data_IF_136808970354
#
_entry.id   IF_136808970354
#
_cell.length_a   1.000
_cell.length_b   1.000
_cell.length_c   1.000
_cell.angle_alpha   90.00
_cell.angle_beta   90.00
_cell.angle_gamma   90.00
#
_symmetry.space_group_name_H-M   'P 1'
#
loop_
_entity.id
_entity.type
_entity.pdbx_description
1 polymer ?
#
# COMPACT_ATOMS: atom_id res chain seq x y z
N UNK A 1 10.34 14.70 2.58
CA UNK A 1 11.11 14.41 1.21
C UNK A 1 10.44 13.48 -0.12
N UNK A 2 10.72 14.24 -1.19
CA UNK A 2 10.28 13.19 -2.27
C UNK A 2 11.61 13.19 -3.35
N UNK A 3 12.50 13.60 -2.94
CA UNK A 3 13.56 13.56 -4.02
C UNK A 3 14.13 12.33 -4.64
N UNK A 4 13.46 11.20 -3.75
CA UNK A 4 14.39 9.72 -4.17
C UNK A 4 15.82 9.43 -3.73
N UNK A 5 16.63 10.83 -3.13
CA UNK A 5 17.59 10.41 -2.96
C UNK A 5 18.32 10.55 -1.30
N UNK A 6 17.35 10.44 -0.24
CA UNK A 6 17.55 10.31 0.98
C UNK A 6 16.07 8.85 1.30
N UNK A 7 16.96 7.68 2.11
CA UNK A 7 16.28 6.66 2.42
C UNK A 7 16.34 6.19 4.11
N UNK A 8 17.50 6.78 4.28
CA UNK A 8 17.91 6.30 5.80
C UNK A 8 17.54 7.82 7.06
N UNK A 9 18.27 7.28 8.26
CA UNK A 9 18.12 7.87 9.02
C UNK A 9 19.09 9.64 9.23
N UNK A 10 20.55 9.34 8.71
CA UNK A 10 21.70 9.79 8.36
C UNK A 10 21.35 10.64 7.82
N UNK A 11 20.84 10.33 6.59
CA UNK A 11 20.47 10.99 5.04
C UNK A 11 19.31 12.13 5.43
N UNK A 12 18.05 11.70 5.82
CA UNK A 12 17.09 12.58 6.35
C UNK A 12 17.17 13.75 7.26
N UNK A 13 17.94 13.30 8.02
CA UNK A 13 18.79 14.28 9.49
C UNK A 13 18.78 16.00 9.09
N UNK A 14 19.27 15.55 7.57
CA UNK A 14 19.96 16.93 7.05
C UNK A 14 18.79 17.90 7.07
N UNK A 15 17.63 17.63 7.08
CA UNK A 15 16.80 18.48 6.87
C UNK A 15 16.01 18.78 8.19
N UNK A 16 16.49 18.35 9.31
CA UNK A 16 16.20 18.56 10.69
C UNK A 16 17.35 19.80 10.88
N UNK A 17 16.85 21.53 10.12
CA UNK A 17 17.01 22.68 10.23
C UNK A 17 16.51 23.42 11.31
N UNK A 18 17.09 24.51 11.66
CA UNK A 18 16.50 25.62 12.54
C UNK A 18 15.14 25.95 11.84
N UNK A 19 13.96 25.93 12.23
CA UNK A 19 12.55 25.56 12.21
C UNK A 19 12.06 24.46 11.02
N UNK A 20 12.57 23.34 10.98
CA UNK A 20 12.06 22.12 10.54
C UNK A 20 11.84 20.97 12.13
N UNK A 21 10.57 20.68 12.34
CA UNK A 21 10.04 20.28 13.21
C UNK A 21 10.40 18.65 12.69
N UNK A 22 9.66 18.54 11.57
CA UNK A 22 9.66 16.97 11.12
C UNK A 22 9.89 16.48 10.10
N UNK A 23 10.20 15.84 9.62
CA UNK A 23 10.50 14.97 8.33
C UNK A 23 9.56 14.22 7.94
N UNK A 24 8.86 14.45 6.44
CA UNK A 24 7.96 13.19 5.98
C UNK A 24 8.43 12.71 4.77
N UNK A 25 9.01 11.00 4.57
CA UNK A 25 9.52 10.52 3.69
C UNK A 25 8.52 10.12 3.11
N UNK A 26 8.49 10.55 1.62
CA UNK A 26 6.99 10.26 0.45
C UNK A 26 7.33 8.34 0.17
N UNK A 27 8.27 7.90 0.86
CA UNK A 27 8.90 6.45 0.15
C UNK A 27 9.08 5.41 1.45
N UNK A 28 9.15 4.17 0.98
CA UNK A 28 9.87 3.14 1.95
C UNK A 28 11.28 3.89 2.86
N UNK A 29 11.41 3.67 3.55
CA UNK A 29 12.36 4.42 4.81
C UNK A 29 13.19 3.07 5.43
N UNK A 30 14.45 3.29 5.63
CA UNK A 30 15.65 2.44 6.13
C UNK A 30 15.89 2.83 7.08
N UNK A 31 15.41 1.43 8.49
CA UNK A 31 15.64 2.25 10.01
C UNK A 31 14.86 3.15 10.89
N UNK A 32 14.20 3.76 9.63
CA UNK A 32 12.68 4.57 10.12
C UNK A 32 11.62 4.19 9.90
N UNK A 33 10.78 4.63 10.87
CA UNK A 33 9.02 4.18 10.93
C UNK A 33 8.66 4.18 9.48
N UNK A 34 8.05 2.72 9.02
CA UNK A 34 7.47 2.66 7.97
C UNK A 34 5.45 3.12 8.26
N UNK A 35 4.73 3.60 8.29
CA UNK A 35 4.24 4.13 8.68
C UNK A 35 2.52 4.22 7.94
N UNK A 36 1.82 3.51 7.96
CA UNK A 36 0.62 2.84 7.14
C UNK A 36 -0.37 3.47 7.69
N UNK A 37 -1.10 4.78 7.25
CA UNK A 37 -2.11 5.17 8.45
C UNK A 37 -3.49 4.40 8.10
N UNK A 38 -4.38 4.21 9.63
CA UNK A 38 -4.85 3.76 9.94
C UNK A 38 -4.64 2.14 10.18
N UNK A 39 -3.68 1.64 10.37
CA UNK A 39 -2.91 0.17 10.56
C UNK A 39 -2.03 0.40 11.57
N UNK A 40 -1.29 1.52 11.64
CA UNK A 40 0.08 1.72 12.86
C UNK A 40 0.53 2.84 13.13
N UNK A 41 -0.27 3.94 12.71
CA UNK A 41 -0.02 5.59 12.63
C UNK A 41 -0.13 5.53 14.54
N UNK A 42 -1.07 5.15 15.37
CA UNK A 42 -1.20 5.06 16.68
C UNK A 42 0.07 4.61 17.80
N UNK A 43 0.99 3.72 16.63
CA UNK A 43 1.76 2.99 17.29
C UNK A 43 2.75 4.16 17.79
N UNK A 44 2.96 5.14 16.77
CA UNK A 44 4.36 6.06 16.79
C UNK A 44 3.70 7.75 17.37
N UNK A 45 4.80 7.80 18.20
CA UNK A 45 4.19 9.16 19.26
C UNK A 45 4.47 10.43 18.66
N UNK A 46 4.50 11.49 17.66
CA UNK A 46 4.89 12.54 17.03
C UNK A 46 5.80 13.24 18.21
N UNK A 47 5.07 13.67 19.08
CA UNK A 47 5.82 13.97 20.21
C UNK A 47 7.70 13.62 20.32
N UNK A 48 7.69 11.92 20.46
CA UNK A 48 8.96 11.60 20.38
C UNK A 48 9.80 11.41 19.01
N UNK A 49 9.36 11.18 17.90
CA UNK A 49 9.97 10.99 16.94
C UNK A 49 9.71 12.32 16.08
N UNK A 50 10.93 12.59 15.29
CA UNK A 50 10.93 13.26 14.33
C UNK A 50 11.28 12.92 12.51
N UNK A 51 11.40 12.19 12.65
CA UNK A 51 11.56 11.25 10.78
C UNK A 51 10.64 10.40 10.98
N UNK A 52 10.20 10.30 9.86
CA UNK A 52 8.54 9.35 9.13
C UNK A 52 8.70 8.91 7.86
N UNK A 53 8.21 7.97 7.45
CA UNK A 53 7.88 7.39 6.09
C UNK A 53 6.43 6.71 5.92
N UNK A 54 5.94 7.41 5.05
CA UNK A 54 4.52 7.04 4.45
C UNK A 54 4.51 6.07 3.49
N UNK A 55 5.79 5.05 4.33
CA UNK A 55 5.67 3.82 3.30
C UNK A 55 5.69 3.90 2.12
N UNK A 56 4.81 2.79 1.14
CA UNK A 56 4.34 2.81 -0.30
C UNK A 56 3.52 3.17 -0.74
N UNK A 57 3.20 3.20 -2.25
CA UNK A 57 1.62 3.34 -2.49
C UNK A 57 1.13 1.57 -2.63
N UNK A 58 2.06 0.90 -2.67
CA UNK A 58 1.61 -0.58 -2.65
C UNK A 58 1.03 -1.34 -1.59
N UNK A 59 2.07 -0.90 -0.25
CA UNK A 59 2.35 -1.11 1.63
C UNK A 59 1.03 -0.37 1.69
N UNK A 60 0.63 0.97 1.31
CA UNK A 60 -0.59 1.46 2.05
C UNK A 60 -1.59 0.73 1.55
N UNK A 61 -1.83 0.35 0.10
CA UNK A 61 -3.16 -0.02 -0.48
C UNK A 61 -3.52 -1.58 -0.06
N UNK A 62 -2.27 -2.32 0.44
CA UNK A 62 -2.32 -3.41 0.91
C UNK A 62 -2.58 -4.22 2.18
N UNK A 63 -2.04 -3.36 3.11
CA UNK A 63 -1.59 -3.27 4.57
C UNK A 63 -3.18 -3.65 5.42
N UNK A 64 -3.90 -2.67 4.91
CA UNK A 64 -5.42 -2.82 5.52
C UNK A 64 -6.12 -3.97 5.52
N UNK A 65 -6.19 -4.01 3.71
CA UNK A 65 -6.53 -5.68 3.70
C UNK A 65 -6.32 -6.79 4.39
N UNK A 66 -5.26 -7.16 4.17
CA UNK A 66 -4.04 -7.94 5.19
C UNK A 66 -4.29 -8.13 6.33
N UNK A 67 -5.07 -6.60 7.25
CA UNK A 67 -4.78 -6.67 8.65
C UNK A 67 -6.16 -7.16 8.98
N UNK A 68 -7.15 -7.17 8.19
CA UNK A 68 -8.51 -7.50 8.02
C UNK A 68 -8.55 -9.17 8.11
N UNK A 69 -7.81 -9.20 7.11
CA UNK A 69 -7.92 -11.00 6.83
C UNK A 69 -7.20 -11.61 7.71
N UNK A 70 -5.99 -11.12 8.76
CA UNK A 70 -4.97 -12.10 9.51
C UNK A 70 -6.22 -12.04 11.00
N UNK A 71 -6.54 -10.88 11.02
CA UNK A 71 -7.10 -10.63 12.30
C UNK A 71 -8.76 -11.31 12.63
N UNK A 72 -9.35 -11.92 10.78
CA UNK A 72 -10.49 -12.82 10.96
C UNK A 72 -10.46 -14.18 10.89
N UNK A 73 -9.66 -14.37 9.99
CA UNK A 73 -9.25 -15.92 9.23
C UNK A 73 -7.42 -16.55 9.88
N UNK A 74 -6.99 -15.40 10.33
CA UNK A 74 -5.34 -16.06 10.17
C UNK A 74 -5.09 -16.16 8.68
N UNK A 75 -3.70 -15.87 8.75
CA UNK A 75 -3.13 -16.53 7.50
C UNK A 75 -1.67 -17.11 7.93
N UNK A 76 -1.84 -18.28 7.10
CA UNK A 76 -1.21 -19.05 7.40
C UNK A 76 1.04 -18.86 6.08
N UNK A 77 0.02 -18.37 5.30
CA UNK A 77 1.19 -17.72 3.72
C UNK A 77 0.89 -17.33 2.84
N UNK A 78 1.17 -16.40 2.05
CA UNK A 78 0.60 -15.87 0.70
C UNK A 78 1.98 -15.59 0.03
N UNK A 79 1.00 -15.54 -1.33
CA UNK A 79 1.75 -14.17 -2.42
C UNK A 79 0.98 -13.21 -3.33
N UNK A 80 2.17 -12.33 -2.83
CA UNK A 80 1.75 -10.65 -3.61
C UNK A 80 2.00 -10.47 -4.66
N UNK A 81 1.25 -10.20 -5.67
CA UNK A 81 1.53 -10.10 -7.26
C UNK A 81 1.10 -8.42 -7.66
N UNK A 82 1.85 -7.83 -8.21
CA UNK A 82 1.27 -6.41 -8.26
C UNK A 82 1.34 -6.34 -9.71
N UNK A 83 0.14 -5.94 -10.14
CA UNK A 83 0.53 -5.50 -11.77
C UNK A 83 0.44 -3.97 -11.32
N UNK A 84 1.57 -3.01 -11.58
CA UNK A 84 1.63 -1.98 -11.48
C UNK A 84 1.94 -1.24 -12.60
N UNK A 85 1.50 -0.19 -12.70
CA UNK A 85 1.77 1.32 -13.82
C UNK A 85 3.05 1.45 -13.73
N UNK A 86 3.34 1.90 -14.72
CA UNK A 86 5.19 2.40 -15.00
C UNK A 86 5.33 3.49 -13.94
N UNK A 87 6.30 3.60 -13.67
CA UNK A 87 6.99 5.13 -12.96
C UNK A 87 7.99 5.58 -13.25
N UNK A 88 8.41 6.82 -12.37
CA UNK A 88 9.95 7.33 -12.83
C UNK A 88 10.96 6.06 -12.39
N UNK A 89 11.24 5.43 -11.96
CA UNK A 89 11.55 4.12 -11.45
C UNK A 89 12.03 3.14 -12.65
N UNK A 90 11.54 3.58 -14.08
CA UNK A 90 11.32 2.67 -15.92
C UNK A 90 12.36 4.17 -16.30
N UNK A 91 13.06 3.22 -17.54
CA UNK A 91 13.43 4.48 -18.40
C UNK A 91 11.95 4.59 -19.43
N UNK A 92 11.31 5.50 -19.90
CA UNK A 92 10.99 5.94 -21.02
C UNK A 92 11.20 5.53 -21.76
N UNK A 93 12.39 5.47 -22.67
CA UNK A 93 13.23 4.66 -23.85
C UNK A 93 13.99 3.54 -23.27
N UNK A 94 14.43 2.51 -23.88
CA UNK A 94 15.35 1.84 -23.95
C UNK A 94 16.78 2.38 -23.65
N UNK A 95 17.61 1.92 -22.20
CA UNK A 95 18.56 2.29 -21.59
C UNK A 95 19.30 1.90 -20.88
N UNK A 96 20.35 1.62 -19.68
CA UNK A 96 20.96 1.15 -18.73
C UNK A 96 20.29 2.03 -17.67
N UNK A 97 19.84 0.51 -16.80
CA UNK A 97 19.44 0.44 -15.63
C UNK A 97 20.35 -0.28 -15.00
N UNK A 98 20.18 -0.21 -13.28
CA UNK A 98 20.69 -0.34 -12.36
C UNK A 98 19.81 -2.03 -12.17
N UNK A 99 18.15 -2.08 -12.50
CA UNK A 99 17.83 -3.33 -12.47
C UNK A 99 17.54 -3.28 -14.05
N UNK A 100 18.03 -4.46 -14.69
CA UNK A 100 18.11 -4.52 -16.21
C UNK A 100 16.58 -4.91 -16.65
N UNK A 101 15.85 -5.06 -16.65
CA UNK A 101 14.39 -5.21 -16.79
C UNK A 101 13.81 -3.77 -17.12
N UNK A 102 14.09 -3.15 -16.12
CA UNK A 102 13.59 -1.51 -15.58
C UNK A 102 14.24 -0.26 -16.74
N UNK A 103 15.07 -1.10 -17.66
CA UNK A 103 15.64 0.01 -18.61
C UNK A 103 15.11 -0.50 -20.11
N UNK A 104 14.07 -1.22 -20.03
CA UNK A 104 13.00 -1.61 -21.24
C UNK A 104 11.90 -0.20 -21.04
N UNK A 105 12.25 0.17 -22.70
CA UNK A 105 10.80 1.25 -22.54
C UNK A 105 9.49 0.64 -22.18
N UNK A 106 9.09 1.63 -21.25
CA UNK A 106 7.76 1.62 -19.84
C UNK A 106 6.79 1.63 -20.70
N UNK A 107 6.52 2.72 -21.56
CA UNK A 107 5.26 2.72 -22.30
C UNK A 107 5.05 1.20 -23.11
N UNK A 108 5.76 0.73 -23.51
CA UNK A 108 6.26 -0.55 -24.52
C UNK A 108 6.00 -1.84 -24.20
N UNK A 109 6.28 -2.09 -22.69
CA UNK A 109 6.71 -3.38 -22.39
C UNK A 109 6.18 -3.65 -20.90
N UNK A 110 6.13 -5.02 -20.75
CA UNK A 110 5.00 -5.62 -19.41
C UNK A 110 6.94 -5.85 -18.57
N UNK A 111 6.91 -5.24 -17.77
CA UNK A 111 8.31 -5.62 -17.06
C UNK A 111 8.08 -6.62 -15.69
N UNK A 112 8.78 -7.99 -15.42
CA UNK A 112 8.85 -8.77 -14.52
C UNK A 112 9.74 -7.97 -13.45
N UNK A 113 9.33 -7.24 -12.33
CA UNK A 113 10.13 -7.15 -11.31
C UNK A 113 10.40 -7.48 -9.98
N UNK A 114 10.87 -7.06 -9.03
CA UNK A 114 11.35 -7.35 -7.58
C UNK A 114 10.21 -6.32 -7.14
N UNK A 115 9.81 -6.67 -5.98
CA UNK A 115 9.25 -5.43 -4.90
C UNK A 115 9.48 -5.59 -3.69
N UNK A 116 9.61 -4.86 -2.24
CA UNK A 116 9.33 -5.05 -1.42
C UNK A 116 8.44 -5.10 -0.73
N UNK A 117 7.30 -5.58 -1.24
CA UNK A 117 5.95 -4.91 -0.50
C UNK A 117 5.73 -6.09 0.53
N UNK A 118 6.07 -7.07 0.34
CA UNK A 118 5.91 -8.52 1.36
C UNK A 118 6.52 -7.80 2.77
N UNK A 119 8.24 -7.56 2.89
CA UNK A 119 9.02 -6.99 3.58
C UNK A 119 8.24 -5.71 4.42
N UNK A 120 7.73 -4.88 3.65
CA UNK A 120 7.19 -3.80 4.13
C UNK A 120 5.88 -3.94 4.72
N UNK A 121 5.12 -4.33 4.56
CA UNK A 121 4.06 -5.16 5.16
C UNK A 121 4.20 -5.47 6.42
N UNK A 122 5.08 -5.97 6.44
CA UNK A 122 5.55 -7.09 8.01
C UNK A 122 6.25 -5.44 8.51
N UNK A 123 6.64 -5.38 8.27
CA UNK A 123 7.46 -3.62 9.03
C UNK A 123 6.07 -3.23 9.62
N UNK A 124 5.12 -2.80 9.14
CA UNK A 124 3.82 -2.03 9.28
C UNK A 124 2.85 -2.92 10.02
N UNK A 125 2.69 -3.94 10.01
CA UNK A 125 2.05 -5.03 10.30
C UNK A 125 2.81 -6.11 10.70
N UNK A 126 3.41 -6.57 11.69
CA UNK A 126 4.72 -7.82 12.15
C UNK A 126 3.77 -9.11 12.46
N UNK A 127 2.59 -9.46 12.75
CA UNK A 127 1.98 -10.33 12.39
C UNK A 127 2.28 -11.14 11.32
N UNK A 128 2.15 -10.40 10.33
CA UNK A 128 2.43 -11.58 8.50
C UNK A 128 4.08 -11.53 8.46
N UNK A 129 5.14 -11.20 9.27
CA UNK A 129 6.65 -11.46 9.35
C UNK A 129 6.48 -12.73 8.73
N UNK A 130 7.66 -13.47 7.67
CA UNK A 130 8.13 -14.50 7.30
C UNK A 130 7.10 -15.13 6.24
N UNK A 131 5.49 -14.68 6.33
CA UNK A 131 4.38 -15.17 6.08
C UNK A 131 4.35 -14.90 4.44
N UNK A 132 4.85 -13.63 4.04
CA UNK A 132 4.41 -13.62 2.61
C UNK A 132 5.49 -13.32 2.02
N UNK A 133 5.33 -13.56 0.58
CA UNK A 133 6.26 -13.57 -0.61
C UNK A 133 5.98 -12.30 -1.42
N UNK A 134 6.38 -11.87 -2.79
CA UNK A 134 6.33 -10.85 -3.11
C UNK A 134 6.95 -10.44 -4.29
N UNK A 135 6.45 -10.09 -5.59
CA UNK A 135 6.75 -9.79 -6.86
C UNK A 135 6.10 -8.43 -7.37
N UNK A 136 6.31 -7.79 -8.32
CA UNK A 136 5.65 -7.04 -9.59
C UNK A 136 6.04 -7.43 -11.05
N UNK A 137 4.67 -7.24 -11.70
CA UNK A 137 4.53 -7.01 -13.15
C UNK A 137 4.50 -5.32 -13.74
N UNK A 138 5.01 -4.77 -14.14
CA UNK A 138 5.47 -3.20 -14.88
C UNK A 138 4.23 -3.55 -16.08
N UNK A 139 3.15 -2.88 -16.16
CA UNK A 139 2.59 -2.73 -17.66
C UNK A 139 2.27 -1.22 -17.58
N UNK A 140 2.38 -1.15 -19.19
CA UNK A 140 2.07 0.13 -19.86
C UNK A 140 1.04 1.12 -19.84
N UNK A 141 0.54 1.06 -18.40
CA UNK A 141 -0.25 2.04 -18.30
C UNK A 141 0.30 3.16 -16.98
N UNK A 142 -0.12 4.09 -17.26
CA UNK A 142 0.48 5.71 -16.48
C UNK A 142 0.31 5.26 -15.32
N UNK A 143 -1.12 5.10 -14.87
CA UNK A 143 -1.73 5.29 -13.37
C UNK A 143 -2.94 4.35 -13.49
N UNK A 144 -2.46 3.52 -12.58
CA UNK A 144 -4.12 2.41 -11.50
C UNK A 144 -3.36 1.64 -11.54
N UNK A 145 -3.04 0.75 -10.70
CA UNK A 145 -2.47 -0.47 -10.25
C UNK A 145 -3.22 -1.66 -9.56
N UNK A 146 -3.10 -2.92 -9.35
CA UNK A 146 -4.24 -3.78 -9.18
C UNK A 146 -2.82 -4.54 -8.21
N UNK A 147 -3.39 -4.80 -7.05
CA UNK A 147 -2.57 -5.62 -6.17
C UNK A 147 -3.52 -7.31 -6.01
N UNK A 148 -2.89 -8.65 -6.67
CA UNK A 148 -3.46 -10.15 -6.52
C UNK A 148 -2.58 -10.53 -5.34
N UNK A 149 -3.41 -11.04 -4.20
CA UNK A 149 -3.50 -11.34 -2.72
C UNK A 149 -3.78 -13.10 -2.80
N UNK A 150 -2.88 -13.85 -3.24
CA UNK A 150 -2.78 -15.04 -3.09
C UNK A 150 -2.39 -16.01 -1.33
N UNK A 151 -3.77 -15.87 -0.66
CA UNK A 151 -3.33 -16.11 0.57
C UNK A 151 -4.31 -17.92 1.06
N UNK A 152 -2.92 -18.51 1.55
CA UNK A 152 -3.82 -19.84 2.30
C UNK A 152 -3.85 -19.11 3.89
N UNK A 153 -5.25 -19.12 4.62
CA UNK A 153 -5.87 -19.20 5.35
C UNK A 153 -5.65 -20.06 6.35
N UNK A 154 -6.10 -19.46 7.88
CA UNK A 154 -5.77 -20.80 8.82
C UNK A 154 -7.30 -21.20 9.10
N UNK A 155 -8.43 -20.96 8.40
CA UNK A 155 -9.38 -21.47 8.49
C UNK A 155 -10.51 -21.25 7.11
N UNK A 156 -11.22 -22.31 7.00
CA UNK A 156 -12.22 -22.19 5.46
C UNK A 156 -13.11 -21.08 5.64
N UNK A 157 -13.27 -20.54 4.64
CA UNK A 157 -14.21 -19.16 4.88
C UNK A 157 -15.04 -19.57 3.44
N UNK A 158 -16.16 -18.96 2.96
CA UNK A 158 -16.91 -18.47 2.48
C UNK A 158 -16.59 -17.17 1.47
N UNK A 159 -17.00 -17.37 -0.22
CA UNK A 159 -16.89 -15.52 -0.63
C UNK A 159 -17.77 -15.00 0.12
N UNK A 160 -18.95 -15.18 0.72
CA UNK A 160 -20.06 -14.31 0.95
C UNK A 160 -19.70 -14.16 2.39
N UNK A 161 -19.33 -14.63 3.23
CA UNK A 161 -18.71 -14.58 4.53
C UNK A 161 -17.23 -13.54 4.66
N UNK A 162 -16.54 -13.57 3.73
CA UNK A 162 -15.10 -12.97 3.71
C UNK A 162 -15.49 -11.28 3.01
N UNK A 163 -16.43 -11.56 2.05
CA UNK A 163 -16.67 -9.92 1.99
C UNK A 163 -18.11 -8.98 2.25
N UNK A 164 -18.59 -10.25 3.46
CA UNK A 164 -19.08 -9.41 4.47
C UNK A 164 -18.50 -8.75 5.30
N UNK A 165 -17.59 -9.33 6.16
CA UNK A 165 -16.62 -8.57 6.64
C UNK A 165 -15.57 -7.73 6.23
N UNK A 166 -15.27 -7.74 5.26
CA UNK A 166 -14.57 -6.72 4.57
C UNK A 166 -15.35 -5.54 4.41
N UNK A 167 -16.47 -5.54 3.78
CA UNK A 167 -18.14 -4.67 4.00
C UNK A 167 -17.46 -4.21 5.39
N UNK A 168 -18.10 -4.80 5.97
CA UNK A 168 -18.10 -4.13 7.44
C UNK A 168 -17.21 -3.23 7.66
N UNK A 169 -16.04 -4.13 7.83
CA UNK A 169 -14.38 -2.81 7.97
C UNK A 169 -14.34 -1.46 6.87
N UNK A 170 -15.22 -1.58 5.74
CA UNK A 170 -14.70 -0.40 5.27
C UNK A 170 -15.64 0.68 5.43
N UNK A 171 -17.44 0.26 5.91
CA UNK A 171 -18.10 0.66 6.53
C UNK A 171 -18.16 1.95 7.93
N UNK A 172 -17.64 0.58 8.80
CA UNK A 172 -17.58 1.09 10.09
C UNK A 172 -16.01 0.55 10.41
N UNK A 173 -15.71 1.59 12.00
CA UNK A 173 -14.44 1.46 12.59
C UNK A 173 -13.06 2.12 11.50
N UNK A 174 -12.18 2.02 12.26
CA UNK A 174 -10.84 2.36 11.77
C UNK A 174 -10.20 2.52 10.21
N UNK A 175 -11.01 1.87 9.73
CA UNK A 175 -10.44 1.74 8.45
C UNK A 175 -11.21 2.30 7.10
N UNK A 176 -12.32 2.84 7.71
CA UNK A 176 -13.68 3.44 6.80
C UNK A 176 -12.93 4.36 5.19
N UNK A 177 -11.82 5.22 6.17
CA UNK A 177 -10.96 5.75 5.05
C UNK A 177 -9.71 5.50 4.39
N UNK A 178 -9.77 4.50 4.72
CA UNK A 178 -8.88 2.93 4.14
C UNK A 178 -8.86 2.30 2.99
N UNK A 179 -10.30 1.66 3.43
CA UNK A 179 -10.74 0.35 2.23
C UNK A 179 -11.98 1.01 1.54
N UNK A 180 -11.98 1.61 0.32
CA UNK A 180 -13.17 1.22 0.01
C UNK A 180 -13.51 -0.12 -1.01
N UNK A 181 -15.00 -0.17 -0.94
CA UNK A 181 -15.50 -1.74 -1.05
C UNK A 181 -16.36 -1.54 -2.58
N UNK A 182 -15.85 -2.39 -3.12
CA UNK A 182 -16.63 -2.35 -4.64
C UNK A 182 -17.19 -3.40 -5.40
N UNK A 183 -18.46 -3.36 -5.36
CA UNK A 183 -19.46 -4.29 -6.07
C UNK A 183 -19.48 -4.10 -7.14
N UNK A 184 -18.60 -3.82 -8.11
CA UNK A 184 -19.12 -2.70 -9.25
C UNK A 184 -18.00 -4.05 -10.30
N UNK A 185 -18.82 -4.80 -11.17
CA UNK A 185 -18.80 -6.25 -12.07
C UNK A 185 -17.48 -5.67 -12.91
N UNK A 186 -17.51 -4.60 -13.63
CA UNK A 186 -17.30 -3.17 -14.85
C UNK A 186 -16.16 -2.28 -14.46
N UNK A 187 -15.39 -2.88 -12.75
CA UNK A 187 -14.52 -2.33 -12.48
C UNK A 187 -13.26 -2.70 -13.49
N UNK A 188 -12.74 -1.47 -13.49
CA UNK A 188 -11.20 -1.48 -14.14
C UNK A 188 -10.51 -0.37 -13.85
N UNK A 189 -9.03 -0.06 -14.45
CA UNK A 189 -8.05 0.87 -14.10
C UNK A 189 -8.21 1.91 -14.09
N UNK A 190 -9.27 2.60 -14.87
CA UNK A 190 -9.48 3.85 -15.29
C UNK A 190 -10.73 4.39 -14.41
N UNK A 191 -11.17 3.49 -13.54
CA UNK A 191 -12.30 3.71 -12.65
C UNK A 191 -11.58 4.42 -11.45
N UNK A 192 -10.92 3.82 -11.02
CA UNK A 192 -10.08 3.92 -9.60
C UNK A 192 -9.13 5.43 -9.54
N UNK A 193 -8.86 5.75 -10.89
CA UNK A 193 -8.13 6.95 -10.85
C UNK A 193 -9.35 8.46 -10.26
N UNK A 194 -8.27 9.08 -9.13
CA UNK A 194 -8.55 10.13 -8.45
C UNK A 194 -9.46 9.76 -7.25
N UNK A 195 -9.46 7.92 -6.82
CA UNK A 195 -10.26 7.66 -5.65
C UNK A 195 -8.87 8.52 -4.52
N UNK A 196 -9.43 8.54 -3.56
CA UNK A 196 -9.02 9.24 -2.56
C UNK A 196 -8.65 8.23 -1.26
N UNK A 197 -9.24 6.92 -0.95
CA UNK A 197 -8.53 5.67 -0.58
C UNK A 197 -7.99 5.65 -1.03
N UNK A 198 -6.78 4.54 -0.23
CA UNK A 198 -5.44 3.96 -0.32
C UNK A 198 -5.51 2.39 -1.19
N UNK A 199 -7.02 2.15 -1.38
CA UNK A 199 -7.15 0.77 -2.03
C UNK A 199 -8.54 0.58 -2.01
N UNK A 200 -9.55 0.05 -3.15
CA UNK A 200 -10.72 -0.28 -3.54
C UNK A 200 -10.66 -2.17 -3.33
N UNK A 201 -11.04 -2.65 -2.51
CA UNK A 201 -11.61 -3.96 -2.86
C UNK A 201 -12.23 -4.61 -3.58
N UNK A 202 -12.27 -5.17 -4.56
CA UNK A 202 -13.00 -6.16 -5.79
C UNK A 202 -13.87 -7.13 -4.93
N UNK A 203 -14.85 -6.65 -4.89
CA UNK A 203 -15.26 -8.25 -4.05
C UNK A 203 -16.16 -9.08 -4.97
N UNK A 204 -16.49 -8.83 -6.40
CA UNK A 204 -16.92 -9.41 -7.22
C UNK A 204 -15.61 -10.62 -7.81
N UNK A 205 -14.19 -9.49 -8.05
CA UNK A 205 -13.35 -11.10 -8.57
C UNK A 205 -12.93 -12.31 -6.96
N UNK A 206 -13.30 -11.93 -5.75
CA UNK A 206 -13.29 -12.50 -4.62
C UNK A 206 -13.22 -13.83 -5.19
N UNK A 207 -12.07 -14.24 -5.13
CA UNK A 207 -11.92 -16.38 -5.05
C UNK A 207 -11.73 -17.19 -3.78
N UNK A 208 -12.63 -17.96 -3.34
CA UNK A 208 -12.54 -18.86 -2.09
C UNK A 208 -12.65 -20.42 -2.91
N UNK A 209 -11.61 -20.72 -2.22
CA UNK A 209 -11.12 -22.65 -2.35
C UNK A 209 -10.97 -22.81 -0.86
N UNK A 210 -11.85 -24.10 -0.45
CA UNK A 210 -11.72 -23.91 1.17
C UNK A 210 -10.56 -22.69 1.80
N UNK A 211 -9.48 -23.09 2.40
CA UNK A 211 -8.30 -22.40 2.87
C UNK A 211 -7.82 -21.32 1.97
N UNK A 212 -7.76 -21.66 0.88
CA UNK A 212 -7.45 -20.51 -0.66
C UNK A 212 -8.25 -19.53 -0.82
N UNK A 213 -7.62 -18.49 -0.81
CA UNK A 213 -8.56 -17.61 -1.05
C UNK A 213 -7.42 -16.49 -2.15
N UNK A 214 -7.88 -15.57 -3.07
CA UNK A 214 -7.59 -14.78 -4.00
C UNK A 214 -8.17 -13.54 -3.86
N UNK A 215 -7.72 -12.40 -3.41
CA UNK A 215 -8.43 -11.31 -3.44
C UNK A 215 -7.81 -10.37 -4.32
N UNK A 216 -8.19 -9.02 -5.35
CA UNK A 216 -8.02 -8.39 -5.82
C UNK A 216 -8.47 -7.04 -5.07
N UNK A 217 -7.02 -6.46 -5.47
CA UNK A 217 -6.80 -4.96 -4.64
C UNK A 217 -6.66 -3.69 -5.53
N UNK A 218 -7.72 -3.45 -5.99
CA UNK A 218 -7.30 -1.62 -7.04
C UNK A 218 -6.98 -0.26 -5.96
N UNK A 219 -5.41 -0.33 -6.79
CA UNK A 219 -5.39 1.56 -5.94
C UNK A 219 -4.48 2.59 -7.11
N UNK A 220 -5.03 3.77 -6.93
CA UNK A 220 -4.72 4.69 -7.38
C UNK A 220 -3.34 5.01 -7.06
N UNK A 221 -2.07 4.59 -7.21
CA UNK A 221 -0.73 4.85 -7.06
C UNK A 221 -0.10 5.89 -6.74
N UNK A 222 -0.79 7.28 -7.49
CA UNK A 222 -0.68 8.48 -7.24
C UNK A 222 -1.65 9.13 -6.45
N UNK A 223 -2.53 9.39 -6.98
CA UNK A 223 -3.11 9.99 -5.82
C UNK A 223 -3.67 9.88 -4.54
N UNK A 224 -4.19 8.16 -4.44
CA UNK A 224 -4.87 7.23 -3.32
C UNK A 224 -3.54 7.53 -2.83
N UNK A 225 -2.58 7.17 -2.68
CA UNK A 225 -1.24 7.36 -1.88
C UNK A 225 -0.76 8.85 -1.28
N UNK A 226 -1.25 9.87 -2.35
CA UNK A 226 -0.70 11.20 -2.10
C UNK A 226 -1.67 11.14 -0.47
N UNK A 227 -2.83 11.21 -0.89
CA UNK A 227 -3.73 11.24 0.29
C UNK A 227 -3.48 10.84 1.79
N UNK A 228 -2.73 9.48 1.22
CA UNK A 228 -2.26 8.88 2.45
C UNK A 228 -1.01 9.75 3.35
N UNK A 229 -0.42 10.37 2.32
CA UNK A 229 0.50 11.11 3.19
C UNK A 229 0.32 11.93 3.61
N UNK A 230 -0.90 13.11 2.83
CA UNK A 230 -1.03 13.97 3.34
C UNK A 230 -2.22 13.56 4.99
N UNK A 231 -3.01 12.55 5.39
CA UNK A 231 -3.48 12.03 6.47
C UNK A 231 -2.48 11.89 7.45
N UNK A 232 -1.18 11.11 6.87
CA UNK A 232 0.29 11.12 7.97
C UNK A 232 0.59 12.06 8.16
N UNK A 233 0.60 13.33 7.65
CA UNK A 233 1.32 14.47 7.95
C UNK A 233 0.19 15.14 8.44
N UNK A 234 -0.69 15.50 8.83
CA UNK A 234 -1.82 15.85 9.50
C UNK A 234 -1.76 15.34 10.89
N UNK A 235 -1.34 14.07 10.87
CA UNK A 235 -0.98 13.41 12.40
C UNK A 235 -0.22 13.60 12.80
N UNK A 236 1.18 13.71 12.47
CA UNK A 236 2.07 13.93 12.28
C UNK A 236 2.30 15.08 13.56
N UNK A 237 1.63 16.46 12.09
CA UNK A 237 1.72 17.58 12.78
C UNK A 237 0.28 18.06 13.73
N UNK A 238 -0.06 16.88 14.10
CA UNK A 238 -1.12 17.12 15.31
C UNK A 238 -2.28 17.81 15.20
N UNK A 239 -2.82 18.45 13.69
CA UNK A 239 -3.64 19.04 13.09
C UNK A 239 -5.08 18.48 12.95
N UNK A 240 -6.22 18.87 13.39
CA UNK A 240 -7.40 18.48 14.31
C UNK A 240 -8.22 18.28 12.88
N UNK A 241 -8.89 17.86 12.23
CA UNK A 241 -10.04 17.55 11.66
C UNK A 241 -11.31 18.56 12.13
N UNK A 242 -11.95 19.28 12.07
CA UNK A 242 -13.23 19.79 12.65
C UNK A 242 -14.06 19.27 11.40
N UNK A 243 -14.75 17.93 12.25
CA UNK A 243 -16.29 18.03 11.04
C UNK A 243 -17.22 18.63 11.94
N UNK A 244 -17.36 19.23 10.65
CA UNK A 244 -18.86 20.07 10.94
C UNK A 244 -20.07 19.35 10.30
N UNK A 245 -21.01 18.76 11.31
CA UNK A 245 -21.97 18.20 10.95
C UNK A 245 -23.00 18.66 10.53
#
# INVERSE_FOLDING_TARGET
DNTGAFRDFKELSRHLVKGTAKVLLTAPGKGIPNIVYGVNHKKHNPDLESIFSAASCTTNAITPILKVIEENFGIKKGHIETIHAYTNDQNLVDNMHTKHRRGRAAALNMVITETGAASAVAKAFPKLKGKLSSNAVRVPVPNGSLAILNLQLKTSVSKDYLNAIMKQNALDGELVEQIKYSINKELVSTDIIGTTAPCIFDSEATITDDETVILYVWYDNEYGYTHQVIRLAKYISKVRRFTYY
#
